data_IF_416642613180
#
_entry.id   IF_416642613180
#
_cell.length_a   1.000
_cell.length_b   1.000
_cell.length_c   1.000
_cell.angle_alpha   90.00
_cell.angle_beta   90.00
_cell.angle_gamma   90.00
#
_symmetry.space_group_name_H-M   'P 1'
#
loop_
_entity.id
_entity.type
_entity.pdbx_description
1 polymer ?
#
# COMPACT_ATOMS: atom_id res chain seq x y z
N UNK A 1 6.65 -15.80 -9.60
CA UNK A 1 6.15 -15.29 -10.19
C UNK A 1 6.79 -15.00 -11.34
N UNK A 2 6.39 -14.61 -12.62
CA UNK A 2 6.93 -14.63 -13.69
C UNK A 2 8.04 -12.85 -13.62
N UNK A 3 9.11 -12.79 -14.45
CA UNK A 3 10.12 -11.45 -14.31
C UNK A 3 9.60 -10.24 -14.43
N UNK A 4 8.89 -10.36 -15.60
CA UNK A 4 7.76 -8.79 -15.81
C UNK A 4 7.01 -8.38 -14.66
N UNK A 5 6.67 -9.35 -13.77
CA UNK A 5 6.01 -8.79 -12.59
C UNK A 5 7.04 -8.65 -10.90
N UNK A 6 8.34 -9.00 -11.56
CA UNK A 6 9.36 -9.06 -9.94
C UNK A 6 10.59 -7.39 -10.07
N UNK A 7 10.55 -6.99 -8.72
CA UNK A 7 11.28 -6.32 -8.33
C UNK A 7 12.26 -6.81 -7.63
N UNK A 8 13.50 -6.65 -7.96
CA UNK A 8 15.38 -6.99 -7.94
C UNK A 8 15.12 -7.36 -6.40
N UNK A 9 14.75 -5.98 -5.31
CA UNK A 9 14.97 -6.18 -3.65
C UNK A 9 14.20 -7.40 -3.38
N UNK A 10 13.04 -7.78 -3.96
CA UNK A 10 11.75 -8.66 -3.26
C UNK A 10 12.16 -9.76 -4.27
N UNK A 11 12.46 -9.79 -4.97
CA UNK A 11 13.22 -11.29 -5.56
C UNK A 11 14.54 -11.93 -4.90
N UNK A 12 15.62 -11.03 -4.29
CA UNK A 12 16.43 -11.12 -3.86
C UNK A 12 16.04 -11.85 -2.59
N UNK A 13 14.82 -11.65 -1.58
CA UNK A 13 15.14 -12.11 -0.65
C UNK A 13 14.59 -13.83 -0.34
N UNK A 14 13.76 -14.44 -1.95
CA UNK A 14 13.55 -15.76 -2.17
C UNK A 14 14.24 -16.25 -2.81
N UNK A 15 15.36 -15.57 -3.37
CA UNK A 15 16.46 -16.08 -3.95
C UNK A 15 16.98 -17.35 -3.08
N UNK A 16 17.37 -18.69 -3.88
CA UNK A 16 17.97 -19.67 -3.10
C UNK A 16 19.21 -19.39 -2.20
N UNK A 17 19.78 -18.60 -2.59
CA UNK A 17 21.56 -18.31 -1.96
C UNK A 17 21.01 -17.75 -0.27
N UNK A 18 19.75 -16.52 -0.52
CA UNK A 18 19.52 -15.89 0.72
C UNK A 18 18.90 -17.07 1.76
N UNK A 19 17.82 -17.98 0.71
CA UNK A 19 17.46 -18.74 1.39
C UNK A 19 18.58 -20.12 2.71
N UNK A 20 19.25 -20.46 1.74
CA UNK A 20 20.51 -21.06 2.18
C UNK A 20 21.20 -20.07 3.19
N UNK A 21 21.58 -18.96 2.90
CA UNK A 21 22.44 -18.20 4.42
C UNK A 21 21.55 -18.33 5.33
N UNK A 22 20.48 -17.72 5.08
CA UNK A 22 19.44 -17.86 6.38
C UNK A 22 19.46 -19.15 7.14
N UNK A 23 19.21 -20.14 6.35
CA UNK A 23 19.05 -21.59 7.47
C UNK A 23 20.85 -21.94 7.94
N UNK A 24 21.71 -21.57 7.29
CA UNK A 24 22.71 -21.25 7.93
C UNK A 24 23.31 -20.59 8.84
N UNK A 25 22.41 -19.83 8.67
CA UNK A 25 22.85 -18.42 10.03
C UNK A 25 21.89 -18.83 11.46
N UNK A 26 20.36 -19.58 11.20
CA UNK A 26 20.03 -20.28 12.15
C UNK A 26 21.04 -21.15 12.95
N UNK A 27 21.35 -22.47 12.25
CA UNK A 27 22.23 -23.51 12.43
C UNK A 27 23.45 -23.05 13.32
N UNK A 28 24.12 -22.00 12.41
CA UNK A 28 25.51 -21.47 12.81
C UNK A 28 25.29 -21.07 14.58
N UNK A 29 24.05 -19.99 14.68
CA UNK A 29 23.74 -19.31 16.13
C UNK A 29 23.00 -20.66 16.91
N UNK A 30 22.46 -21.60 16.50
CA UNK A 30 21.87 -23.02 17.68
C UNK A 30 23.09 -23.46 17.86
N UNK A 31 24.53 -23.44 17.33
CA UNK A 31 25.65 -24.24 17.84
C UNK A 31 26.38 -23.38 18.68
N UNK A 32 26.49 -22.08 18.41
CA UNK A 32 26.91 -20.84 18.99
C UNK A 32 26.35 -20.90 20.50
N UNK A 33 25.07 -21.09 20.52
CA UNK A 33 24.16 -20.82 21.65
C UNK A 33 24.70 -22.44 22.91
N UNK A 34 24.15 -23.68 21.96
CA UNK A 34 24.73 -24.69 22.35
C UNK A 34 26.02 -24.75 23.41
N UNK A 35 27.41 -24.06 22.29
CA UNK A 35 28.86 -23.71 23.21
C UNK A 35 28.65 -23.18 24.39
N UNK A 36 28.02 -22.34 24.29
CA UNK A 36 27.60 -21.13 25.60
C UNK A 36 27.10 -22.00 26.82
N UNK A 37 26.40 -23.08 26.38
CA UNK A 37 25.49 -24.42 27.43
C UNK A 37 26.83 -25.51 27.54
N UNK A 38 27.86 -25.49 27.27
CA UNK A 38 28.42 -26.69 27.49
C UNK A 38 28.06 -27.94 26.75
N UNK A 39 27.54 -27.80 25.79
CA UNK A 39 26.87 -29.20 24.89
C UNK A 39 27.31 -29.46 23.96
N UNK A 40 28.06 -28.22 23.46
CA UNK A 40 29.64 -28.74 22.18
C UNK A 40 30.55 -28.16 22.17
N UNK A 41 31.98 -28.36 21.67
CA UNK A 41 33.11 -27.78 21.93
C UNK A 41 32.63 -26.45 21.55
N UNK A 42 33.54 -25.21 22.65
CA UNK A 42 33.33 -24.04 21.88
C UNK A 42 33.63 -23.66 20.25
N UNK A 43 35.47 -24.20 19.74
CA UNK A 43 35.98 -24.15 19.16
C UNK A 43 35.38 -24.78 17.81
N UNK A 44 34.42 -25.76 18.26
CA UNK A 44 33.45 -26.31 17.12
C UNK A 44 32.64 -25.27 16.39
N UNK A 45 32.08 -25.01 17.23
CA UNK A 45 31.18 -23.63 16.96
C UNK A 45 31.51 -22.42 16.27
N UNK A 46 33.25 -22.06 16.77
CA UNK A 46 33.91 -21.47 15.87
C UNK A 46 34.05 -21.48 14.39
N UNK A 47 34.86 -22.50 14.21
CA UNK A 47 35.17 -23.34 13.11
C UNK A 47 33.66 -23.51 11.94
N UNK A 48 32.67 -23.48 12.53
CA UNK A 48 31.40 -23.81 11.97
C UNK A 48 30.84 -22.32 11.57
N UNK A 49 31.32 -21.53 12.33
CA UNK A 49 30.76 -19.92 11.96
C UNK A 49 31.95 -19.02 10.88
N UNK A 50 33.29 -19.88 11.10
CA UNK A 50 34.29 -19.11 10.00
C UNK A 50 34.27 -19.56 9.05
N UNK A 51 33.81 -21.05 8.93
CA UNK A 51 34.11 -21.67 7.37
C UNK A 51 32.90 -21.40 6.26
N UNK A 52 31.71 -21.52 7.52
CA UNK A 52 30.08 -20.94 6.49
C UNK A 52 29.46 -19.62 6.40
N UNK A 53 30.00 -18.75 7.09
CA UNK A 53 30.00 -17.13 7.10
C UNK A 53 30.01 -16.91 5.99
N UNK A 54 31.03 -17.22 4.67
CA UNK A 54 31.00 -16.44 3.42
C UNK A 54 31.11 -17.29 2.76
N UNK A 55 30.54 -18.63 3.10
CA UNK A 55 30.30 -19.86 1.83
C UNK A 55 29.18 -19.27 0.56
N UNK A 56 29.57 -19.41 -0.47
CA UNK A 56 28.48 -20.16 -1.75
C UNK A 56 28.17 -21.21 -1.61
N UNK A 57 26.45 -21.20 -1.34
CA UNK A 57 26.45 -22.63 -1.44
C UNK A 57 25.88 -23.25 -3.36
N UNK A 58 25.96 -24.11 -3.29
CA UNK A 58 25.88 -24.78 -4.15
C UNK A 58 24.67 -25.49 -4.79
N UNK A 59 23.69 -24.39 -5.19
CA UNK A 59 22.55 -25.20 -5.34
C UNK A 59 22.33 -26.70 -6.16
N UNK A 60 22.97 -26.46 -7.30
CA UNK A 60 22.82 -27.70 -8.03
C UNK A 60 23.44 -28.44 -7.58
N UNK A 61 24.26 -28.65 -6.45
CA UNK A 61 24.73 -29.91 -5.56
C UNK A 61 23.90 -30.14 -4.42
N UNK A 62 22.99 -29.06 -3.90
CA UNK A 62 21.99 -29.62 -3.16
C UNK A 62 20.39 -30.26 -3.45
N UNK A 63 20.82 -29.72 -4.83
CA UNK A 63 19.44 -30.84 -5.69
C UNK A 63 19.66 -31.96 -5.84
N UNK A 64 21.21 -31.97 -6.04
CA UNK A 64 21.53 -33.26 -6.59
C UNK A 64 21.36 -34.28 -5.52
N UNK A 65 21.67 -33.89 -3.99
CA UNK A 65 21.91 -34.94 -2.88
C UNK A 65 20.69 -34.78 -2.37
N UNK A 66 19.28 -33.60 -2.82
CA UNK A 66 18.27 -33.90 -2.46
C UNK A 66 17.56 -34.95 -3.30
N UNK A 67 17.93 -35.40 -4.27
CA UNK A 67 17.28 -36.22 -5.56
C UNK A 67 17.61 -37.30 -5.21
N UNK A 68 18.72 -37.79 -4.26
CA UNK A 68 18.55 -39.17 -3.39
C UNK A 68 18.10 -39.28 -2.02
N UNK A 69 18.42 -37.99 -1.70
CA UNK A 69 18.01 -38.76 -0.03
C UNK A 69 16.26 -37.96 -0.07
N UNK A 70 15.68 -37.40 -0.77
CA UNK A 70 14.22 -36.99 -0.70
C UNK A 70 14.07 -36.00 0.78
N UNK A 71 14.87 -35.54 0.93
CA UNK A 71 14.93 -34.24 2.16
C UNK A 71 15.59 -33.15 1.98
N UNK A 72 14.96 -31.72 1.87
CA UNK A 72 15.75 -31.12 1.57
C UNK A 72 16.54 -30.47 2.52
N UNK A 73 15.84 -30.70 4.19
CA UNK A 73 16.60 -30.21 5.01
C UNK A 73 18.25 -31.17 5.44
N UNK A 74 18.36 -32.40 4.93
CA UNK A 74 18.94 -33.45 5.03
C UNK A 74 19.81 -32.83 3.78
N UNK A 75 19.44 -32.30 2.60
CA UNK A 75 20.32 -32.08 1.76
C UNK A 75 21.39 -31.12 1.76
N UNK A 76 20.81 -29.91 2.60
CA UNK A 76 20.98 -28.64 3.03
C UNK A 76 21.96 -29.09 3.95
N UNK A 77 21.90 -29.60 5.06
CA UNK A 77 23.18 -30.05 5.92
C UNK A 77 24.38 -30.98 5.70
N UNK A 78 24.12 -32.00 4.51
CA UNK A 78 25.03 -32.65 3.97
C UNK A 78 26.30 -31.80 3.21
N UNK A 79 25.53 -30.81 2.32
CA UNK A 79 25.76 -29.80 1.66
C UNK A 79 26.86 -28.78 2.67
N UNK A 80 26.27 -28.90 3.70
CA UNK A 80 27.38 -27.86 4.57
C UNK A 80 27.96 -28.56 5.40
N UNK A 81 28.09 -30.07 5.46
CA UNK A 81 28.96 -30.66 5.69
C UNK A 81 30.29 -30.56 5.10
N UNK A 82 29.84 -30.86 3.78
CA UNK A 82 30.92 -30.42 2.52
C UNK A 82 32.10 -29.25 2.87
N UNK A 83 31.31 -28.33 3.14
CA UNK A 83 31.77 -26.57 3.53
C UNK A 83 32.66 -26.79 5.02
N UNK A 84 31.95 -27.24 5.58
CA UNK A 84 32.27 -27.53 7.28
C UNK A 84 33.43 -28.34 7.39
N UNK A 85 32.87 -29.31 7.55
CA UNK A 85 33.90 -30.18 7.11
C UNK A 85 33.20 -31.43 8.78
N UNK A 86 34.55 -31.68 9.88
CA UNK A 86 34.32 -32.63 10.99
C UNK A 86 33.14 -31.85 11.79
N UNK A 87 33.35 -30.66 11.83
CA UNK A 87 32.18 -29.79 13.07
C UNK A 87 31.18 -29.87 13.08
N UNK A 88 30.83 -30.33 11.44
CA UNK A 88 29.50 -30.33 10.87
C UNK A 88 28.59 -31.30 11.67
N UNK A 89 28.94 -32.22 12.68
CA UNK A 89 28.57 -33.37 13.09
C UNK A 89 27.59 -32.44 14.65
N UNK A 90 28.03 -31.46 14.89
CA UNK A 90 27.33 -30.34 16.08
C UNK A 90 26.28 -29.66 15.18
N UNK A 91 26.24 -29.61 14.07
CA UNK A 91 24.75 -28.94 13.74
C UNK A 91 24.05 -29.85 13.69
N UNK A 92 22.69 -28.88 13.89
CA UNK A 92 21.17 -29.44 13.77
C UNK A 92 20.93 -30.61 14.93
N UNK A 93 21.42 -30.57 16.24
CA UNK A 93 21.81 -31.20 17.22
C UNK A 93 20.28 -30.69 18.10
N UNK A 94 19.90 -32.23 18.74
CA UNK A 94 18.17 -32.00 19.11
C UNK A 94 17.43 -30.89 18.15
N UNK A 95 17.78 -30.77 16.88
CA UNK A 95 16.14 -29.73 16.34
C UNK A 95 15.50 -30.98 15.24
N UNK A 96 14.95 -30.09 14.73
CA UNK A 96 13.73 -30.91 13.79
C UNK A 96 13.72 -29.70 12.70
N UNK A 97 13.71 -30.49 10.86
CA UNK A 97 13.70 -29.91 10.17
C UNK A 97 12.87 -28.27 10.26
N UNK A 98 11.60 -28.23 10.68
CA UNK A 98 11.25 -26.98 10.99
C UNK A 98 11.56 -26.36 11.88
N UNK A 99 12.28 -26.23 12.93
CA UNK A 99 12.92 -25.21 13.55
C UNK A 99 13.80 -24.05 12.44
N UNK A 100 14.17 -25.07 11.72
CA UNK A 100 15.14 -23.90 10.98
C UNK A 100 14.38 -23.59 9.35
N UNK A 101 13.83 -24.26 9.05
CA UNK A 101 12.58 -23.94 7.86
C UNK A 101 11.42 -23.07 8.05
N UNK A 102 10.91 -23.25 9.56
CA UNK A 102 10.15 -22.13 9.96
C UNK A 102 10.67 -20.87 10.31
N UNK A 103 11.71 -20.87 11.14
CA UNK A 103 12.39 -19.55 11.16
C UNK A 103 13.17 -19.24 10.54
N UNK A 104 13.04 -19.53 9.17
CA UNK A 104 13.90 -18.76 7.81
C UNK A 104 12.49 -18.28 7.31
N UNK A 105 11.51 -19.17 7.01
CA UNK A 105 10.57 -18.29 6.35
C UNK A 105 9.97 -17.19 7.44
N UNK A 106 9.98 -17.12 8.37
CA UNK A 106 9.74 -15.92 9.60
C UNK A 106 10.72 -14.84 9.32
N UNK A 107 12.02 -14.81 8.76
CA UNK A 107 13.00 -13.97 8.61
C UNK A 107 12.37 -13.79 7.19
N UNK A 108 12.26 -14.56 6.20
CA UNK A 108 11.61 -13.88 4.85
C UNK A 108 10.93 -13.25 4.62
N UNK A 109 9.42 -13.55 5.30
CA UNK A 109 8.58 -12.83 5.47
C UNK A 109 8.90 -11.06 6.19
N UNK A 110 9.09 -11.69 7.20
CA UNK A 110 9.79 -10.05 7.84
C UNK A 110 10.57 -9.11 7.42
N UNK A 111 11.74 -9.64 6.32
CA UNK A 111 12.08 -9.38 5.14
C UNK A 111 11.72 -8.28 4.49
N UNK A 112 10.21 -9.80 3.94
CA UNK A 112 9.44 -8.80 2.66
C UNK A 112 8.44 -7.74 3.20
N UNK A 113 8.15 -7.55 4.57
CA UNK A 113 6.82 -6.68 5.50
C UNK A 113 7.95 -5.19 4.83
N UNK A 114 9.21 -5.17 5.45
CA UNK A 114 10.10 -3.90 5.27
C UNK A 114 10.11 -3.54 3.57
N UNK A 115 10.71 -4.00 2.50
CA UNK A 115 10.26 -3.51 1.73
C UNK A 115 8.88 -3.39 1.19
N UNK A 116 7.41 -4.13 1.79
CA UNK A 116 6.52 -3.55 1.66
C UNK A 116 5.57 -1.95 2.44
N UNK A 117 6.29 -2.20 3.82
CA UNK A 117 6.46 -0.69 4.26
C UNK A 117 6.79 -0.01 3.17
N UNK A 118 8.45 0.09 3.02
CA UNK A 118 8.61 1.41 2.12
C UNK A 118 8.13 1.38 1.31
N UNK A 119 7.30 0.87 0.74
CA UNK A 119 6.46 0.81 -0.62
C UNK A 119 5.05 2.07 -0.75
N UNK A 120 4.66 0.90 0.87
CA UNK A 120 3.32 1.75 1.35
C UNK A 120 3.69 3.33 1.35
N UNK A 121 4.86 3.55 2.37
CA UNK A 121 5.51 4.78 2.42
C UNK A 121 5.31 5.84 1.53
N UNK A 122 5.98 5.58 0.44
CA UNK A 122 6.28 6.41 -0.72
C UNK A 122 4.67 6.26 -1.40
N UNK A 123 3.89 5.49 -1.58
CA UNK A 123 2.04 5.85 -2.22
C UNK A 123 1.69 6.99 -1.28
N UNK A 124 1.98 6.42 0.48
CA UNK A 124 1.24 7.23 1.21
C UNK A 124 1.90 9.34 0.95
N UNK A 125 3.51 9.41 0.47
CA UNK A 125 4.26 10.17 0.41
C UNK A 125 3.60 11.05 -1.04
N UNK A 126 2.95 10.18 -2.14
CA UNK A 126 2.76 10.73 -3.01
C UNK A 126 1.06 11.39 -2.89
N UNK A 127 0.26 10.16 -2.40
CA UNK A 127 -1.05 10.80 -2.02
C UNK A 127 -1.51 12.20 -1.34
N UNK A 128 -0.84 12.38 -0.57
CA UNK A 128 -0.40 13.32 0.16
C UNK A 128 0.44 14.35 -0.55
N UNK A 129 0.74 14.18 -1.04
CA UNK A 129 1.50 15.55 -2.46
C UNK A 129 0.47 15.50 -2.89
N UNK A 130 -0.53 14.93 -3.93
CA UNK A 130 -1.40 15.06 -4.72
C UNK A 130 -2.51 15.57 -4.00
N UNK A 131 -3.14 14.79 -2.45
CA UNK A 131 -4.02 16.00 -1.69
C UNK A 131 -3.96 17.18 -1.50
N UNK A 132 -2.76 17.58 -1.27
CA UNK A 132 -2.61 19.29 -0.72
C UNK A 132 -2.59 20.15 -2.33
N UNK A 133 -2.19 19.38 -2.94
CA UNK A 133 -1.86 20.07 -4.66
C UNK A 133 -3.59 20.60 -5.36
N UNK A 134 -4.24 19.63 -5.11
CA UNK A 134 -5.53 19.26 -5.37
C UNK A 134 -6.85 19.87 -4.25
N UNK A 135 -6.19 20.17 -2.89
CA UNK A 135 -7.13 20.38 -1.94
C UNK A 135 -8.64 21.19 -2.42
N UNK A 136 -8.54 22.23 -2.95
CA UNK A 136 -9.58 22.91 -3.31
C UNK A 136 -10.17 22.53 -4.80
N UNK A 137 -9.13 21.87 -5.51
CA UNK A 137 -9.86 21.37 -6.43
C UNK A 137 -11.21 21.13 -6.96
N UNK A 138 -12.51 22.02 -7.48
CA UNK A 138 -13.91 21.15 -6.91
C UNK A 138 -14.02 20.20 -8.14
N UNK A 139 -14.76 19.18 -8.11
CA UNK A 139 -15.20 18.29 -8.62
C UNK A 139 -16.80 17.67 -7.94
N UNK A 140 -17.29 16.97 -8.92
CA UNK A 140 -18.84 16.19 -8.98
C UNK A 140 -18.74 14.90 -8.10
N UNK A 141 -19.20 15.18 -6.66
CA UNK A 141 -19.06 13.79 -6.28
C UNK A 141 -20.28 12.76 -7.10
N UNK A 142 -20.28 11.22 -7.12
CA UNK A 142 -20.73 10.61 -7.62
C UNK A 142 -21.15 9.13 -6.77
N UNK A 143 -22.50 9.34 -6.82
CA UNK A 143 -22.68 7.91 -5.45
C UNK A 143 -23.87 7.04 -6.68
N UNK A 144 -23.62 5.75 -6.79
CA UNK A 144 -24.11 4.94 -7.86
C UNK A 144 -23.92 4.95 -9.13
N UNK A 145 -22.89 6.15 -9.63
CA UNK A 145 -22.43 6.56 -10.58
C UNK A 145 -23.25 7.97 -11.40
N UNK A 146 -24.37 8.43 -10.20
CA UNK A 146 -25.41 9.26 -11.08
C UNK A 146 -24.47 10.67 -10.07
N UNK A 147 -24.43 11.72 -10.35
CA UNK A 147 -24.04 12.74 -9.98
C UNK A 147 -24.90 13.73 -8.61
N UNK A 148 -24.19 13.39 -7.04
CA UNK A 148 -24.90 14.08 -6.21
C UNK A 148 -24.47 15.46 -5.76
N UNK A 149 -23.14 15.36 -4.70
CA UNK A 149 -22.91 16.84 -4.46
C UNK A 149 -21.19 17.14 -4.45
N UNK A 150 -21.05 18.44 -4.88
CA UNK A 150 -19.62 18.57 -4.83
C UNK A 150 -19.06 17.78 -3.90
N UNK A 151 -17.83 17.61 -4.05
CA UNK A 151 -16.35 17.58 -3.38
C UNK A 151 -15.18 18.20 -4.01
N UNK A 152 -14.16 18.24 -3.42
CA UNK A 152 -12.78 18.07 -4.10
C UNK A 152 -12.14 17.37 -4.65
N UNK A 153 -10.97 16.71 -5.23
CA UNK A 153 -10.07 15.99 -6.06
C UNK A 153 -9.38 15.32 -4.85
N UNK A 154 -8.95 16.47 -4.08
CA UNK A 154 -8.19 16.56 -2.85
C UNK A 154 -8.70 15.81 -1.46
N UNK A 155 -9.95 16.14 -1.51
CA UNK A 155 -10.69 15.11 -0.19
C UNK A 155 -10.87 13.56 -1.23
N UNK A 156 -10.61 13.16 -1.91
CA UNK A 156 -10.70 11.99 -2.40
C UNK A 156 -9.61 10.93 -2.57
N UNK A 157 -8.50 11.63 -2.83
CA UNK A 157 -7.18 11.80 -2.54
C UNK A 157 -6.98 11.31 -1.06
N UNK A 158 -7.12 12.44 -0.23
CA UNK A 158 -7.36 11.98 1.12
C UNK A 158 -8.07 11.02 1.83
N UNK A 159 -9.12 10.48 1.44
CA UNK A 159 -9.84 9.49 1.67
C UNK A 159 -8.94 7.87 1.46
N UNK A 160 -8.43 8.16 0.19
CA UNK A 160 -7.39 6.96 -0.16
C UNK A 160 -5.90 7.06 1.02
N UNK A 161 -5.63 7.85 1.16
CA UNK A 161 -4.41 8.25 1.96
C UNK A 161 -4.75 7.59 3.17
N UNK A 162 -6.23 7.61 4.00
CA UNK A 162 -6.39 7.72 4.90
C UNK A 162 -6.74 5.52 5.25
N UNK A 163 -7.13 5.37 4.28
CA UNK A 163 -7.31 3.91 3.81
C UNK A 163 -5.62 3.38 3.61
N UNK A 164 -4.82 3.10 3.11
CA UNK A 164 -3.53 3.16 2.92
C UNK A 164 -3.00 3.14 4.21
N UNK A 165 -3.23 4.40 5.16
CA UNK A 165 -2.54 4.32 6.55
C UNK A 165 -3.09 3.57 7.14
N UNK A 166 -4.37 2.89 7.45
CA UNK A 166 -4.54 1.66 8.06
C UNK A 166 -4.23 1.01 7.53
N UNK A 167 -3.68 0.67 6.67
CA UNK A 167 -2.80 -0.69 5.37
C UNK A 167 -1.98 -0.62 6.29
N UNK A 168 -1.17 0.62 6.10
CA UNK A 168 0.13 0.29 6.53
C UNK A 168 0.22 -0.20 8.35
N UNK A 169 -0.41 0.64 9.09
CA UNK A 169 -1.08 -0.50 10.40
C UNK A 169 -1.27 -1.50 10.71
N UNK A 170 -1.53 -2.23 10.01
CA UNK A 170 -2.03 -3.36 9.94
C UNK A 170 -0.55 -4.41 9.07
N UNK A 171 -0.15 -3.83 8.28
CA UNK A 171 1.15 -4.47 8.15
C UNK A 171 2.34 -4.64 9.23
N UNK A 172 2.24 -3.38 9.90
CA UNK A 172 3.55 -3.58 10.82
C UNK A 172 2.93 -4.54 11.97
N UNK A 173 1.12 -4.52 12.44
CA UNK A 173 0.50 -5.81 12.99
C UNK A 173 1.39 -7.12 12.63
N UNK A 174 0.91 -7.32 11.01
CA UNK A 174 1.52 -8.84 11.10
C UNK A 174 3.13 -8.92 10.67
N UNK A 175 3.53 -8.26 10.20
CA UNK A 175 5.26 -8.32 10.47
C UNK A 175 5.73 -8.37 11.98
N UNK A 176 4.79 -7.55 12.76
CA UNK A 176 5.52 -8.19 14.21
C UNK A 176 4.33 -9.79 14.86
N UNK A 177 3.67 -10.54 14.16
CA UNK A 177 3.26 -11.32 14.23
C UNK A 177 4.08 -12.41 13.94
N UNK A 178 4.32 -12.62 12.03
CA UNK A 178 5.10 -13.39 11.92
C UNK A 178 6.57 -13.59 11.99
N UNK A 179 7.15 -12.60 12.85
CA UNK A 179 8.21 -12.46 13.16
C UNK A 179 8.51 -13.30 14.59
N UNK A 180 8.75 -14.60 13.52
CA UNK A 180 8.30 -15.58 15.42
C UNK A 180 9.63 -16.79 14.94
N UNK A 181 10.41 -17.00 15.88
CA UNK A 181 11.37 -18.19 15.86
C UNK A 181 10.72 -19.23 16.87
N UNK A 182 10.85 -20.14 16.83
CA UNK A 182 10.63 -21.53 17.23
C UNK A 182 12.20 -22.85 16.86
N UNK A 183 12.56 -23.28 18.21
CA UNK A 183 13.39 -24.06 18.23
C UNK A 183 13.25 -25.17 19.16
N UNK A 184 12.30 -25.58 19.16
CA UNK A 184 11.76 -26.80 20.11
C UNK A 184 11.50 -28.32 20.31
N UNK A 185 12.57 -28.59 19.36
CA UNK A 185 12.39 -29.94 18.65
C UNK A 185 11.02 -30.51 17.91
N UNK A 186 10.84 -32.36 17.63
CA UNK A 186 10.26 -32.77 16.70
C UNK A 186 8.41 -32.39 17.22
N UNK A 187 8.32 -32.23 18.14
CA UNK A 187 6.82 -32.19 19.17
C UNK A 187 7.00 -30.77 20.37
N UNK A 188 7.70 -29.73 19.60
CA UNK A 188 7.55 -28.30 20.78
C UNK A 188 7.92 -28.62 22.29
N UNK A 189 8.49 -29.89 22.44
CA UNK A 189 8.68 -30.05 24.30
C UNK A 189 9.89 -29.83 24.60
N UNK A 190 10.89 -29.50 23.88
CA UNK A 190 12.08 -29.24 24.07
C UNK A 190 13.20 -30.28 24.88
N UNK A 191 12.49 -31.72 24.12
CA UNK A 191 13.50 -32.85 24.61
C UNK A 191 14.64 -32.86 24.26
N UNK A 192 15.16 -32.57 23.59
CA UNK A 192 16.66 -32.98 23.24
C UNK A 192 17.33 -31.35 22.67
N UNK A 193 16.81 -30.11 22.79
CA UNK A 193 17.37 -28.97 22.95
C UNK A 193 16.91 -27.80 24.21
N UNK A 194 17.82 -27.00 24.38
CA UNK A 194 17.73 -26.24 25.53
C UNK A 194 16.71 -24.73 25.30
N UNK A 195 15.97 -24.82 25.66
CA UNK A 195 14.99 -23.45 25.43
C UNK A 195 15.79 -21.85 25.22
N UNK A 196 17.21 -22.08 26.10
CA UNK A 196 18.11 -20.91 25.82
C UNK A 196 18.65 -21.00 24.06
N UNK A 197 18.84 -21.64 23.40
CA UNK A 197 19.38 -21.70 22.46
C UNK A 197 18.27 -21.43 21.69
N UNK A 198 16.58 -21.16 21.75
CA UNK A 198 15.83 -20.89 20.99
C UNK A 198 15.80 -19.19 21.16
N UNK A 199 16.12 -19.36 22.18
CA UNK A 199 15.84 -17.73 22.63
C UNK A 199 17.32 -16.81 22.39
N UNK A 200 18.14 -17.51 21.96
CA UNK A 200 19.57 -17.02 21.32
C UNK A 200 19.47 -16.80 19.62
N UNK A 201 19.06 -17.91 19.60
CA UNK A 201 18.53 -17.74 17.87
C UNK A 201 17.47 -16.91 17.39
N UNK A 202 16.50 -16.49 18.33
CA UNK A 202 15.09 -15.53 18.07
C UNK A 202 15.91 -14.12 18.35
N UNK A 203 17.01 -13.90 19.15
CA UNK A 203 17.72 -12.67 19.67
C UNK A 203 18.73 -12.57 18.51
N UNK A 204 19.62 -13.00 17.60
CA UNK A 204 20.40 -13.34 16.80
C UNK A 204 19.67 -12.31 15.36
N UNK A 205 18.53 -13.37 15.09
CA UNK A 205 17.77 -13.27 13.63
C UNK A 205 16.73 -11.96 14.23
N UNK A 206 16.53 -11.62 15.62
CA UNK A 206 15.61 -10.50 15.42
C UNK A 206 14.28 -10.74 15.03
N UNK A 207 14.04 -11.85 15.82
CA UNK A 207 12.36 -12.45 16.01
C UNK A 207 11.85 -12.65 17.25
N UNK A 208 11.02 -12.85 17.48
CA UNK A 208 10.26 -13.20 18.87
C UNK A 208 10.51 -14.62 19.20
N UNK A 209 10.19 -15.15 20.35
CA UNK A 209 10.15 -16.87 20.55
C UNK A 209 8.58 -16.66 20.69
N UNK A 210 8.41 -18.32 19.86
CA UNK A 210 7.39 -18.61 19.81
C UNK A 210 6.71 -19.06 21.14
N UNK A 211 5.51 -18.85 22.16
CA UNK A 211 5.49 -19.05 23.31
C UNK A 211 4.91 -21.10 23.40
N UNK A 212 4.59 -21.12 22.68
CA UNK A 212 4.03 -22.40 22.74
C UNK A 212 4.00 -23.29 21.02
N UNK A 213 4.65 -23.92 20.62
CA UNK A 213 4.80 -24.78 19.00
C UNK A 213 4.26 -26.02 18.95
N UNK A 214 4.21 -26.77 18.34
CA UNK A 214 3.78 -27.82 17.66
C UNK A 214 4.95 -28.33 17.22
N UNK A 215 5.10 -29.36 16.08
CA UNK A 215 6.48 -29.32 15.03
C UNK A 215 6.90 -28.38 14.21
N UNK A 216 5.83 -27.42 14.42
CA UNK A 216 5.90 -25.78 13.51
C UNK A 216 5.12 -24.83 14.36
N UNK A 217 5.55 -23.53 14.32
CA UNK A 217 4.76 -22.44 14.56
C UNK A 217 3.37 -22.54 13.88
N UNK A 218 2.14 -22.01 14.85
CA UNK A 218 0.99 -21.69 14.65
C UNK A 218 0.79 -21.38 12.75
N UNK A 219 0.22 -21.92 12.29
CA UNK A 219 -0.41 -21.30 10.80
C UNK A 219 -1.40 -19.82 10.71
N UNK A 220 -2.06 -20.09 11.94
CA UNK A 220 -2.94 -18.96 11.86
C UNK A 220 -2.38 -17.42 11.86
N UNK A 221 -0.84 -17.33 12.42
CA UNK A 221 -0.01 -16.34 12.08
C UNK A 221 0.41 -15.70 10.14
N UNK A 222 0.58 -16.84 9.46
CA UNK A 222 0.71 -17.02 8.25
C UNK A 222 -1.05 -16.20 7.61
N UNK A 223 -1.66 -17.13 8.06
CA UNK A 223 -3.05 -17.14 7.41
C UNK A 223 -3.77 -15.41 7.38
N UNK A 224 -3.05 -15.00 9.11
CA UNK A 224 -3.51 -13.26 9.18
C UNK A 224 -2.38 -12.88 8.52
N UNK A 225 -1.39 -13.06 8.46
CA UNK A 225 -0.55 -12.29 6.83
C UNK A 225 -0.71 -12.55 5.90
N UNK A 226 -1.22 -13.53 5.12
CA UNK A 226 -2.05 -13.21 4.08
C UNK A 226 -3.12 -12.33 4.04
N UNK A 227 -3.96 -12.56 4.54
CA UNK A 227 -5.05 -11.97 4.90
C UNK A 227 -4.90 -10.31 4.80
N UNK A 228 -3.84 -10.02 5.75
CA UNK A 228 -3.56 -8.55 5.18
C UNK A 228 -3.17 -7.97 4.47
N UNK A 229 -2.28 -9.29 3.20
CA UNK A 229 -1.63 -8.85 1.58
C UNK A 229 -2.88 -8.53 0.73
N UNK A 230 -3.71 -9.66 1.26
CA UNK A 230 -5.08 -9.35 0.36
C UNK A 230 -5.91 -7.90 1.15
N UNK A 231 -5.98 -7.86 2.51
CA UNK A 231 -6.73 -6.14 2.05
C UNK A 231 -5.94 -4.92 1.96
N UNK A 232 -4.69 -4.79 1.69
CA UNK A 232 -3.76 -4.22 1.15
C UNK A 232 -4.27 -3.85 -0.54
N UNK A 233 -4.41 -5.10 -1.22
CA UNK A 233 -4.52 -5.58 -2.68
C UNK A 233 -5.84 -5.07 -3.00
N UNK A 234 -6.76 -5.20 -2.14
CA UNK A 234 -8.25 -5.15 -2.45
C UNK A 234 -8.04 -3.15 -2.16
N UNK A 235 -7.70 -2.07 -1.23
CA UNK A 235 -7.14 -1.31 -1.42
C UNK A 235 -6.83 -0.52 -2.32
N UNK A 236 -5.99 -1.40 -2.76
CA UNK A 236 -5.19 -0.88 -4.26
C UNK A 236 -6.40 -1.44 -5.64
N UNK A 237 -6.97 -2.20 -5.74
CA UNK A 237 -7.93 -2.24 -6.66
C UNK A 237 -9.03 -1.29 -6.78
N UNK A 238 -9.19 -0.88 -5.83
CA UNK A 238 -10.26 0.16 -5.19
C UNK A 238 -10.17 1.70 -6.05
N UNK A 239 -8.38 1.97 -5.45
CA UNK A 239 -8.36 3.15 -6.01
C UNK A 239 -7.88 3.16 -7.49
N UNK A 240 -7.59 1.95 -7.61
CA UNK A 240 -6.89 1.79 -9.62
C UNK A 240 -8.77 1.97 -10.27
N UNK A 241 -9.31 1.75 -9.94
CA UNK A 241 -10.76 1.20 -10.34
C UNK A 241 -11.27 2.50 -10.35
N UNK A 242 -10.99 4.01 -9.39
CA UNK A 242 -11.55 5.00 -9.55
C UNK A 242 -11.25 6.06 -10.27
N UNK A 243 -9.76 5.80 -10.13
CA UNK A 243 -8.58 6.30 -11.88
C UNK A 243 -9.28 5.82 -12.85
N UNK A 244 -9.30 4.64 -13.66
CA UNK A 244 -9.90 4.16 -14.02
C UNK A 244 -11.46 4.50 -14.82
N UNK A 245 -12.19 4.85 -14.02
CA UNK A 245 -13.76 5.39 -14.49
C UNK A 245 -13.34 7.45 -14.29
N UNK A 246 -12.22 7.97 -13.74
CA UNK A 246 -12.40 9.41 -13.97
C UNK A 246 -11.71 9.36 -15.29
N UNK A 247 -11.13 8.30 -15.59
CA UNK A 247 -10.30 8.11 -17.45
C UNK A 247 -10.93 7.90 -18.31
N UNK A 248 -12.53 7.45 -18.18
CA UNK A 248 -13.07 6.97 -18.83
C UNK A 248 -13.66 8.67 -20.19
N UNK A 249 -13.89 7.75 -21.06
CA UNK A 249 -13.89 9.20 -22.42
C UNK A 249 -14.99 10.00 -21.71
N UNK A 250 -16.38 9.80 -21.15
CA UNK A 250 -16.92 10.40 -20.96
C UNK A 250 -17.39 11.55 -19.80
N UNK A 251 -16.26 11.15 -19.11
CA UNK A 251 -16.16 11.40 -17.76
C UNK A 251 -14.36 12.61 -17.97
N UNK A 252 -13.35 12.18 -18.18
CA UNK A 252 -12.11 12.52 -18.59
C UNK A 252 -11.88 13.61 -17.35
N UNK A 253 -12.02 13.49 -16.29
CA UNK A 253 -11.23 14.34 -15.35
C UNK A 253 -10.07 13.97 -14.86
N UNK A 254 -9.54 12.56 -14.59
CA UNK A 254 -8.17 12.49 -14.94
C UNK A 254 -7.71 11.38 -15.75
N UNK A 255 -5.96 11.31 -16.11
CA UNK A 255 -5.47 10.44 -17.21
C UNK A 255 -4.10 9.86 -16.67
N UNK A 256 -4.15 8.79 -16.64
CA UNK A 256 -2.88 7.59 -16.34
C UNK A 256 -1.09 8.91 -17.10
N UNK A 257 -0.31 9.26 -16.58
CA UNK A 257 0.61 9.78 -17.41
C UNK A 257 1.34 8.61 -18.85
N UNK A 258 1.03 9.45 -20.36
CA UNK A 258 2.16 9.27 -21.06
C UNK A 258 2.94 9.88 -21.37
N UNK A 259 3.78 8.98 -21.25
CA UNK A 259 5.73 9.22 -21.92
C UNK A 259 6.03 9.69 -23.75
N UNK A 260 6.65 10.29 -23.27
CA UNK A 260 6.83 10.63 -25.25
C UNK A 260 7.11 9.10 -26.01
N UNK A 261 6.59 8.78 -26.97
CA UNK A 261 6.70 7.71 -27.99
C UNK A 261 6.15 6.15 -27.33
N UNK A 262 5.63 6.07 -25.88
CA UNK A 262 4.58 5.27 -25.61
C UNK A 262 3.04 5.11 -26.55
N UNK A 263 3.04 3.73 -26.69
CA UNK A 263 1.67 3.54 -27.43
C UNK A 263 0.76 3.09 -26.54
N UNK A 264 -0.54 3.84 -27.07
CA UNK A 264 -1.66 3.33 -26.08
C UNK A 264 -2.69 2.10 -26.66
N UNK A 265 -2.48 2.06 -28.01
CA UNK A 265 -3.20 1.20 -28.49
C UNK A 265 -2.58 0.82 -30.01
N UNK A 266 -2.63 -0.45 -30.12
CA UNK A 266 -2.01 -1.36 -31.55
C UNK A 266 -3.13 -0.68 -32.98
N UNK A 267 -4.44 -0.13 -32.72
CA UNK A 267 -5.19 0.13 -33.57
C UNK A 267 -5.62 2.00 -33.89
N UNK A 268 -5.74 2.33 -33.09
CA UNK A 268 -6.42 3.57 -32.74
C UNK A 268 -4.98 4.10 -31.99
N UNK A 269 -4.51 5.59 -32.85
CA UNK A 269 -2.90 6.13 -32.43
C UNK A 269 -3.53 7.13 -30.99
N UNK A 270 -4.80 7.43 -30.77
CA UNK A 270 -5.03 8.45 -29.86
C UNK A 270 -5.48 7.54 -28.91
N UNK A 271 -5.57 6.59 -28.93
CA UNK A 271 -6.89 5.96 -27.53
C UNK A 271 -5.14 5.88 -26.66
N UNK A 272 -5.24 6.29 -25.34
CA UNK A 272 -5.04 5.90 -24.18
C UNK A 272 -5.49 5.10 -23.21
N UNK A 273 -5.50 4.11 -23.25
CA UNK A 273 -5.79 2.97 -21.92
C UNK A 273 -5.54 3.01 -20.74
N UNK A 274 -5.82 3.00 -19.93
CA UNK A 274 -5.70 3.26 -18.31
C UNK A 274 -4.74 1.69 -18.31
N UNK A 275 -3.36 1.32 -18.85
CA UNK A 275 -3.24 0.19 -18.83
C UNK A 275 -2.51 -0.39 -17.54
N UNK A 276 -2.00 0.63 -16.35
CA UNK A 276 -1.08 0.62 -15.28
C UNK A 276 -2.37 0.51 -14.16
N UNK A 277 -3.71 0.95 -14.47
CA UNK A 277 -4.25 0.91 -13.29
C UNK A 277 -5.09 -0.77 -13.75
N UNK A 278 -5.39 -0.97 -15.12
CA UNK A 278 -5.92 -2.55 -15.03
C UNK A 278 -5.14 -3.38 -14.64
N UNK A 279 -3.75 -3.61 -14.53
CA UNK A 279 -2.91 -3.96 -14.50
C UNK A 279 -2.78 -4.48 -13.22
N UNK A 280 -2.88 -3.32 -12.51
CA UNK A 280 -2.84 -3.40 -10.84
C UNK A 280 -4.40 -4.01 -10.41
N UNK A 281 -5.40 -3.86 -10.79
CA UNK A 281 -6.96 -4.59 -10.90
C UNK A 281 -6.53 -6.00 -11.10
N UNK A 282 -5.78 -6.38 -12.15
CA UNK A 282 -5.65 -8.04 -12.26
C UNK A 282 -4.82 -8.67 -11.17
N UNK A 283 -3.23 -7.83 -10.68
CA UNK A 283 -2.78 -8.03 -9.91
C UNK A 283 -2.84 -8.53 -8.46
N UNK A 284 -3.98 -7.54 -7.78
CA UNK A 284 -4.92 -7.43 -6.96
C UNK A 284 -5.36 -8.89 -6.72
N UNK A 285 -6.16 -9.47 -7.79
CA UNK A 285 -6.84 -10.87 -7.68
C UNK A 285 -6.13 -12.21 -7.41
N UNK A 286 -4.55 -12.43 -7.74
CA UNK A 286 -3.76 -13.40 -7.56
C UNK A 286 -3.27 -13.16 -6.41
N UNK A 287 -2.66 -11.68 -5.79
CA UNK A 287 -2.61 -11.63 -3.94
C UNK A 287 -3.78 -11.97 -3.33
N UNK A 288 -5.28 -11.69 -3.44
CA UNK A 288 -6.24 -12.10 -3.10
C UNK A 288 -6.33 -13.33 -2.97
N UNK A 289 -6.31 -14.12 -4.09
CA UNK A 289 -6.39 -15.70 -4.56
C UNK A 289 -5.25 -16.51 -3.30
N UNK A 290 -4.28 -15.91 -3.03
CA UNK A 290 -3.35 -16.77 -2.07
C UNK A 290 -3.75 -16.65 -0.31
N UNK A 291 -4.88 -15.66 -0.08
CA UNK A 291 -5.16 -15.54 1.30
C UNK A 291 -5.78 -16.94 1.55
N UNK A 292 -6.66 -17.51 0.27
CA UNK A 292 -7.24 -18.33 1.00
C UNK A 292 -6.67 -20.14 1.50
N UNK A 293 -5.77 -20.73 0.25
CA UNK A 293 -4.65 -21.52 0.81
C UNK A 293 -3.98 -21.29 2.27
N UNK A 294 -3.48 -20.18 2.80
CA UNK A 294 -2.93 -19.68 3.73
C UNK A 294 -3.85 -19.86 4.98
N UNK A 295 -5.00 -19.60 4.68
CA UNK A 295 -5.91 -20.34 5.86
C UNK A 295 -6.71 -21.66 5.56
N UNK A 296 -6.34 -22.11 4.91
CA UNK A 296 -6.76 -23.89 5.03
C UNK A 296 -5.57 -24.30 5.93
N UNK A 297 -4.10 -23.90 5.38
CA UNK A 297 -3.02 -24.23 6.25
C UNK A 297 -3.04 -23.68 7.54
N UNK A 298 -3.88 -23.49 8.51
CA UNK A 298 -4.40 -23.23 10.01
C UNK A 298 -4.68 -24.66 10.32
N UNK A 299 -5.71 -25.38 9.52
CA UNK A 299 -5.87 -27.24 10.03
C UNK A 299 -4.89 -27.73 9.81
N UNK A 300 -3.90 -28.29 10.20
CA UNK A 300 -2.76 -29.09 10.27
C UNK A 300 -2.95 -30.53 11.04
N UNK A 301 -3.03 -31.77 10.57
CA UNK A 301 -3.08 -32.72 11.16
C UNK A 301 -2.34 -32.89 12.44
N UNK A 302 -1.95 -33.15 13.69
CA UNK A 302 -2.42 -33.07 15.08
C UNK A 302 -0.53 -32.10 15.11
N UNK A 303 0.11 -32.74 15.42
CA UNK A 303 1.46 -32.05 15.46
C UNK A 303 2.05 -31.07 14.49
N UNK A 304 1.83 -31.82 13.26
CA UNK A 304 2.03 -31.49 11.92
C UNK A 304 1.86 -32.41 11.01
N UNK A 305 1.07 -32.37 9.60
CA UNK A 305 1.74 -32.62 8.30
C UNK A 305 2.20 -31.58 7.41
N UNK A 306 2.94 -32.48 6.23
CA UNK A 306 3.48 -31.68 5.57
C UNK A 306 2.87 -30.56 4.40
N UNK A 307 1.39 -30.84 4.43
CA UNK A 307 0.35 -29.87 3.02
C UNK A 307 0.98 -28.83 2.93
N UNK A 308 1.06 -28.03 4.17
CA UNK A 308 1.31 -26.52 4.18
C UNK A 308 2.24 -26.20 3.54
N UNK A 309 3.59 -27.05 3.19
CA UNK A 309 4.81 -26.88 2.72
C UNK A 309 4.95 -26.23 1.34
N UNK A 310 4.30 -27.47 0.44
CA UNK A 310 3.95 -27.05 -1.17
C UNK A 310 3.15 -25.56 -1.23
N UNK A 311 2.33 -25.73 -0.15
CA UNK A 311 1.63 -23.91 -0.54
C UNK A 311 2.34 -22.83 -0.11
N UNK A 312 2.88 -23.12 0.77
CA UNK A 312 3.86 -21.87 1.14
C UNK A 312 5.04 -21.16 0.38
N UNK A 313 5.63 -22.47 -0.42
CA UNK A 313 7.04 -22.43 -1.06
C UNK A 313 6.09 -21.50 -2.82
N UNK A 314 4.93 -22.09 -3.22
CA UNK A 314 4.07 -21.11 -3.95
C UNK A 314 3.52 -19.47 -3.46
N UNK A 315 2.93 -19.28 -2.35
CA UNK A 315 2.06 -17.92 -1.83
C UNK A 315 2.90 -16.89 -1.74
N UNK A 316 3.96 -17.25 -0.69
CA UNK A 316 4.72 -16.46 -0.09
C UNK A 316 5.57 -15.78 -1.25
N UNK A 317 6.77 -16.34 -2.15
CA UNK A 317 7.30 -15.39 -2.86
C UNK A 317 6.37 -14.46 -3.67
N UNK A 318 5.19 -15.67 -4.52
CA UNK A 318 4.09 -14.87 -5.48
C UNK A 318 3.33 -13.41 -5.05
N UNK A 319 2.86 -13.48 -4.00
CA UNK A 319 1.90 -12.57 -3.41
C UNK A 319 2.88 -11.50 -2.65
N UNK A 320 4.44 -11.63 -2.38
CA UNK A 320 4.81 -10.61 -1.49
C UNK A 320 5.42 -9.91 -2.79
N UNK A 321 6.18 -10.73 -4.38
CA UNK A 321 6.47 -9.82 -5.18
C UNK A 321 5.26 -9.17 -6.17
N UNK A 322 4.32 -10.20 -6.39
CA UNK A 322 2.94 -9.56 -6.95
C UNK A 322 2.74 -7.72 -6.33
N UNK A 323 2.92 -8.27 -4.66
CA UNK A 323 1.96 -6.63 -4.17
C UNK A 323 2.91 -5.64 -4.11
N UNK A 324 4.41 -5.86 -3.68
CA UNK A 324 5.21 -4.88 -3.57
C UNK A 324 5.63 -4.64 -5.28
N UNK A 325 5.48 -4.94 -6.60
CA UNK A 325 5.48 -4.72 -8.22
C UNK A 325 4.29 -3.52 -8.08
N UNK A 326 2.97 -4.07 -8.02
CA UNK A 326 1.42 -3.71 -7.67
C UNK A 326 1.49 -2.18 -7.19
N UNK A 327 2.20 -2.25 -5.71
CA UNK A 327 2.32 -0.89 -5.26
C UNK A 327 3.50 0.37 -5.51
N UNK A 328 4.31 -0.42 -5.86
CA UNK A 328 5.44 0.71 -6.77
C UNK A 328 4.78 1.64 -7.79
N UNK A 329 4.01 0.23 -8.59
CA UNK A 329 3.39 0.51 -9.67
C UNK A 329 2.24 1.77 -9.11
N UNK A 330 1.68 1.52 -8.07
CA UNK A 330 0.93 2.44 -7.81
C UNK A 330 0.78 3.81 -6.94
N UNK A 331 1.80 3.69 -6.44
CA UNK A 331 2.73 4.85 -6.26
C UNK A 331 3.11 6.05 -7.64
N UNK A 332 3.86 5.25 -8.25
CA UNK A 332 4.18 5.96 -9.59
C UNK A 332 3.39 6.49 -10.65
N UNK A 333 2.04 5.93 -10.43
CA UNK A 333 0.63 5.94 -10.94
C UNK A 333 0.48 6.98 -10.25
N UNK A 334 -0.09 7.69 -9.37
CA UNK A 334 -0.38 8.66 -8.34
C UNK A 334 0.20 10.02 -8.76
N UNK A 335 1.89 9.59 -8.55
CA UNK A 335 2.61 11.05 -8.64
C UNK A 335 2.49 11.34 -9.43
N UNK A 336 2.34 10.85 -10.84
CA UNK A 336 2.25 11.45 -12.30
C UNK A 336 0.90 11.21 -12.88
N UNK A 337 -0.32 11.37 -12.18
CA UNK A 337 -1.58 11.07 -12.43
C UNK A 337 -2.21 12.86 -12.90
N UNK A 338 -1.96 12.75 -14.67
CA UNK A 338 -2.67 14.02 -15.43
C UNK A 338 -3.80 14.25 -14.95
N UNK A 339 -4.13 15.59 -14.23
CA UNK A 339 -5.99 16.24 -13.46
C UNK A 339 -6.07 17.34 -14.09
N UNK A 340 -7.43 17.24 -14.83
CA UNK A 340 -8.16 18.02 -15.53
C UNK A 340 -8.87 19.06 -14.70
N UNK A 341 -8.71 19.97 -14.05
CA UNK A 341 -9.95 21.12 -13.16
C UNK A 341 -10.88 21.25 -13.95
N UNK A 342 -10.54 21.75 -15.44
CA UNK A 342 -11.50 22.29 -16.51
C UNK A 342 -12.87 21.34 -16.94
N UNK A 343 -12.24 20.37 -16.56
CA UNK A 343 -13.09 19.28 -17.14
C UNK A 343 -14.17 18.85 -15.93
N UNK A 344 -13.49 18.69 -14.34
CA UNK A 344 -13.73 18.47 -13.39
C UNK A 344 -14.57 19.52 -13.28
N UNK A 345 -14.85 20.90 -13.42
CA UNK A 345 -15.56 21.84 -13.61
C UNK A 345 -17.00 21.69 -14.22
N UNK A 346 -16.82 21.39 -15.86
CA UNK A 346 -17.67 21.02 -16.91
C UNK A 346 -18.65 20.40 -16.54
N UNK A 347 -18.03 18.78 -15.94
CA UNK A 347 -18.66 18.17 -15.16
C UNK A 347 -19.67 18.29 -14.39
N UNK A 348 -19.12 19.04 -13.21
CA UNK A 348 -19.93 19.65 -11.86
C UNK A 348 -21.30 20.22 -12.75
N UNK A 349 -20.69 21.45 -13.56
CA UNK A 349 -22.11 22.49 -13.84
C UNK A 349 -23.01 21.41 -14.77
N UNK A 350 -22.88 20.17 -15.86
CA UNK A 350 -23.30 19.35 -16.63
C UNK A 350 -24.67 19.35 -16.25
N UNK A 351 -25.60 19.24 -14.98
CA UNK A 351 -26.61 19.70 -14.49
C UNK A 351 -27.36 20.07 -14.52
N UNK A 352 -27.12 21.93 -15.05
CA UNK A 352 -27.91 23.00 -14.64
C UNK A 352 -28.07 23.58 -13.47
N UNK A 353 -27.18 22.91 -12.41
CA UNK A 353 -27.39 23.52 -10.88
C UNK A 353 -27.90 22.53 -9.85
N UNK A 354 -28.45 21.57 -10.57
CA UNK A 354 -28.85 20.74 -10.01
C UNK A 354 -28.31 19.81 -8.29
N UNK A 355 -27.05 20.03 -8.62
CA UNK A 355 -26.02 19.86 -7.38
C UNK A 355 -26.62 20.04 -6.01
N UNK A 356 -27.14 21.61 -5.95
CA UNK A 356 -27.45 22.71 -5.44
C UNK A 356 -29.36 22.16 -4.70
N UNK A 357 -29.61 20.99 -5.15
CA UNK A 357 -31.45 20.97 -4.88
C UNK A 357 -31.89 20.98 -3.05
N UNK A 358 -30.73 19.81 -2.75
CA UNK A 358 -30.96 19.39 -1.40
C UNK A 358 -30.95 21.16 -0.93
N UNK A 359 -29.72 22.04 -0.89
CA UNK A 359 -29.56 23.21 -0.17
C UNK A 359 -30.83 24.22 -0.38
N UNK A 360 -31.59 24.34 -1.53
CA UNK A 360 -32.74 24.36 -2.07
C UNK A 360 -33.82 24.29 -0.94
N UNK A 361 -33.93 22.78 -0.93
CA UNK A 361 -35.07 22.06 0.17
C UNK A 361 -34.64 22.71 1.43
N UNK A 362 -33.63 22.41 1.93
CA UNK A 362 -33.26 22.73 3.42
C UNK A 362 -33.36 24.62 3.90
N UNK A 363 -33.01 25.52 2.52
CA UNK A 363 -33.45 26.66 2.43
C UNK A 363 -34.70 26.90 2.98
N UNK A 364 -35.75 26.44 2.15
CA UNK A 364 -37.49 26.68 2.00
C UNK A 364 -37.64 26.03 3.48
N UNK A 365 -37.56 25.48 3.85
CA UNK A 365 -37.77 24.55 4.98
C UNK A 365 -37.63 25.50 6.46
N UNK A 366 -36.36 25.89 6.31
CA UNK A 366 -35.84 27.05 7.24
C UNK A 366 -36.61 27.90 7.15
N UNK A 367 -37.03 28.26 6.38
CA UNK A 367 -38.18 29.57 6.10
C UNK A 367 -39.56 29.54 6.57
N UNK A 368 -39.91 28.34 6.81
CA UNK A 368 -41.38 27.54 6.92
C UNK A 368 -42.10 27.18 6.16
N UNK A 369 -41.41 26.53 5.14
CA UNK A 369 -42.34 25.19 4.48
C UNK A 369 -42.43 24.07 4.92
N UNK A 370 -43.09 23.43 4.84
CA UNK A 370 -43.17 21.82 5.21
C UNK A 370 -42.40 21.32 4.24
N UNK A 371 -41.37 20.20 4.75
CA UNK A 371 -40.44 19.22 4.42
C UNK A 371 -41.53 18.69 2.65
N UNK A 372 -42.59 18.50 3.02
CA UNK A 372 -43.58 18.06 1.81
C UNK A 372 -43.81 19.00 0.65
N UNK A 373 -43.75 20.28 1.37
CA UNK A 373 -43.89 21.36 0.19
C UNK A 373 -42.92 21.76 -0.13
N UNK A 374 -41.31 21.44 0.76
CA UNK A 374 -40.16 21.95 -0.15
C UNK A 374 -39.84 20.61 -1.32
N UNK A 375 -39.95 19.78 -0.70
CA UNK A 375 -39.87 18.68 -1.50
C UNK A 375 -40.60 19.06 -3.40
N UNK A 376 -41.90 19.12 -2.74
CA UNK A 376 -42.73 19.10 -4.15
C UNK A 376 -41.93 20.71 -4.85
N UNK A 377 -41.78 21.74 -4.42
CA UNK A 377 -41.44 23.19 -4.76
C UNK A 377 -39.92 22.58 -5.81
N UNK A 378 -39.17 21.80 -4.92
CA UNK A 378 -37.69 21.56 -5.54
C UNK A 378 -37.64 20.48 -6.56
N UNK A 379 -38.63 19.38 -6.30
CA UNK A 379 -38.86 18.52 -7.86
C UNK A 379 -39.35 19.05 -8.56
N UNK A 380 -40.52 20.01 -8.48
CA UNK A 380 -41.13 20.65 -9.84
C UNK A 380 -40.34 21.22 -10.75
N UNK A 381 -38.94 22.25 -9.74
CA UNK A 381 -38.18 22.74 -10.45
C UNK A 381 -36.77 22.25 -11.47
N UNK A 382 -36.86 20.78 -10.55
CA UNK A 382 -35.54 20.18 -11.11
C UNK A 382 -35.75 19.22 -12.13
N UNK A 383 -36.62 18.56 -12.13
CA UNK A 383 -37.50 17.52 -13.26
C UNK A 383 -37.02 18.27 -14.70
N UNK A 384 -37.71 19.44 -15.30
CA UNK A 384 -37.39 19.69 -16.45
C UNK A 384 -36.33 20.13 -16.73
N UNK A 385 -35.43 20.42 -15.24
CA UNK A 385 -33.19 20.85 -15.61
C UNK A 385 -33.11 19.21 -16.23
N UNK A 386 -33.43 18.36 -15.64
CA UNK A 386 -33.17 16.99 -15.63
C UNK A 386 -33.10 16.33 -16.88
N UNK A 387 -34.42 16.73 -17.89
CA UNK A 387 -34.97 16.58 -19.03
C UNK A 387 -33.83 17.20 -20.28
N UNK A 388 -33.44 18.44 -19.71
CA UNK A 388 -32.27 19.36 -20.24
C UNK A 388 -32.97 20.93 -20.72
N UNK A 389 -34.31 20.84 -20.12
CA UNK A 389 -35.57 22.10 -20.35
C UNK A 389 -34.97 23.09 -19.41
N UNK A 390 -33.74 23.93 -19.60
CA UNK A 390 -33.40 25.24 -18.53
C UNK A 390 -32.54 24.67 -17.57
N UNK A 391 -32.25 26.19 -16.81
CA UNK A 391 -31.23 25.94 -15.77
C UNK A 391 -31.86 26.13 -14.40
N UNK A 392 -31.41 25.59 -13.26
CA UNK A 392 -32.33 24.94 -11.87
C UNK A 392 -32.41 26.13 -10.72
N UNK A 393 -31.65 27.37 -11.42
CA UNK A 393 -31.63 28.71 -10.65
C UNK A 393 -32.49 29.46 -11.22
N UNK A 394 -32.67 29.68 -12.33
CA UNK A 394 -33.57 29.91 -13.41
C UNK A 394 -35.11 29.84 -12.88
N UNK A 395 -35.21 28.58 -13.15
CA UNK A 395 -36.80 28.09 -13.12
C UNK A 395 -37.08 28.36 -11.51
N UNK A 396 -36.23 28.32 -10.02
CA UNK A 396 -36.71 28.77 -8.77
C UNK A 396 -36.97 30.31 -8.37
N UNK A 397 -36.10 31.05 -9.66
CA UNK A 397 -36.25 32.59 -9.60
C UNK A 397 -37.42 32.91 -10.16
N UNK A 398 -38.19 32.15 -11.37
CA UNK A 398 -39.29 32.32 -11.84
C UNK A 398 -40.89 31.87 -11.01
N UNK A 399 -40.39 30.95 -10.18
CA UNK A 399 -41.10 29.98 -9.66
C UNK A 399 -41.84 30.65 -8.42
N UNK A 400 -43.20 31.60 -8.88
CA UNK A 400 -43.83 32.48 -7.52
C UNK A 400 -44.44 31.91 -6.38
N UNK A 401 -44.55 30.54 -6.42
CA UNK A 401 -44.41 29.40 -4.85
C UNK A 401 -43.14 29.94 -3.99
N UNK A 402 -42.11 29.70 -4.70
CA UNK A 402 -40.75 29.30 -4.29
C UNK A 402 -40.25 31.01 -3.72
N UNK A 403 -40.83 31.68 -4.22
CA UNK A 403 -40.67 33.12 -3.90
C UNK A 403 -41.58 33.65 -2.72
N UNK A 404 -42.12 32.68 -2.38
CA UNK A 404 -42.93 33.39 -1.29
C UNK A 404 -41.90 33.05 0.11
N UNK A 405 -41.25 32.09 -0.09
CA UNK A 405 -40.23 32.00 1.09
C UNK A 405 -38.98 32.39 0.77
N UNK A 406 -38.23 32.81 -0.58
CA UNK A 406 -36.92 32.85 -0.76
C UNK A 406 -36.80 33.89 -1.62
N UNK A 407 -35.95 35.28 -1.26
CA UNK A 407 -35.72 36.08 -2.56
C UNK A 407 -34.58 35.32 -3.44
N UNK A 408 -34.45 36.60 -4.48
CA UNK A 408 -33.41 36.06 -5.94
C UNK A 408 -31.88 36.31 -5.42
N UNK A 409 -31.59 36.78 -4.15
CA UNK A 409 -30.57 37.11 -3.37
C UNK A 409 -30.38 35.70 -2.77
N UNK A 410 -31.43 35.22 -1.72
CA UNK A 410 -31.17 33.52 -1.13
C UNK A 410 -30.89 32.49 -2.23
N UNK A 411 -31.72 33.11 -3.17
CA UNK A 411 -31.52 31.57 -4.41
C UNK A 411 -30.70 31.46 -4.61
N UNK A 412 -29.34 32.65 -5.01
CA UNK A 412 -28.23 32.93 -5.56
C UNK A 412 -27.40 32.50 -4.53
N UNK A 413 -27.58 32.52 -3.39
CA UNK A 413 -26.73 32.36 -2.51
C UNK A 413 -26.75 30.59 -2.20
N UNK A 414 -27.61 29.82 -2.67
CA UNK A 414 -27.79 28.82 -2.37
C UNK A 414 -27.09 27.60 -3.27
N UNK A 415 -26.55 28.55 -4.56
CA UNK A 415 -25.41 28.10 -5.54
C UNK A 415 -24.38 28.34 -5.20
N UNK A 416 -23.78 28.86 -4.09
CA UNK A 416 -22.47 29.19 -4.06
C UNK A 416 -21.99 27.72 -3.50
N UNK A 417 -20.50 27.80 -4.52
CA UNK A 417 -19.94 26.52 -4.20
C UNK A 417 -19.30 26.35 -2.96
N UNK A 418 -18.22 27.70 -2.38
CA UNK A 418 -18.23 27.93 -1.16
C UNK A 418 -18.89 27.08 -0.07
N UNK A 419 -20.16 27.08 0.18
CA UNK A 419 -20.77 26.20 1.52
C UNK A 419 -20.17 24.73 0.74
N UNK A 420 -20.53 24.08 0.08
CA UNK A 420 -19.84 22.51 0.14
C UNK A 420 -18.24 22.38 0.75
N UNK A 421 -17.44 22.83 0.20
CA UNK A 421 -16.30 23.24 0.70
C UNK A 421 -15.75 23.88 1.64
N UNK A 422 -16.47 24.49 2.66
CA UNK A 422 -16.23 25.05 3.82
C UNK A 422 -15.53 24.29 4.82
N UNK A 423 -15.65 23.10 5.13
CA UNK A 423 -14.87 22.20 6.04
C UNK A 423 -14.07 21.35 5.14
N UNK A 424 -13.33 21.25 4.27
CA UNK A 424 -12.64 20.76 3.61
C UNK A 424 -11.02 21.07 4.44
N UNK A 425 -10.90 22.20 5.13
CA UNK A 425 -9.54 22.16 6.02
C UNK A 425 -9.72 21.58 7.12
N UNK A 426 -11.02 21.55 7.56
CA UNK A 426 -11.34 20.95 9.34
C UNK A 426 -11.09 19.15 8.88
N UNK A 427 -11.67 18.73 7.88
CA UNK A 427 -10.95 16.86 7.28
C UNK A 427 -9.89 16.39 6.80
N UNK A 428 -9.03 17.87 6.59
CA UNK A 428 -7.83 17.59 6.18
C UNK A 428 -7.02 18.12 7.56
N UNK A 429 -7.44 18.82 8.32
CA UNK A 429 -6.48 18.54 9.45
C UNK A 429 -6.77 17.42 10.33
N UNK A 430 -8.03 16.35 10.44
CA UNK A 430 -8.13 15.29 10.91
C UNK A 430 -7.44 13.93 9.98
N UNK A 431 -6.91 14.17 8.84
CA UNK A 431 -6.34 12.91 8.02
C UNK A 431 -4.97 13.36 8.31
N UNK A 432 -4.25 14.66 8.09
CA UNK A 432 -2.76 14.81 8.05
C UNK A 432 -2.40 16.02 9.34
N UNK A 433 -3.36 15.83 10.39
CA UNK A 433 -3.15 17.08 11.74
C UNK A 433 -2.33 17.80 11.59
N UNK A 434 -0.61 18.05 12.28
CA UNK A 434 -0.16 19.22 12.23
C UNK A 434 0.42 19.70 10.79
N UNK A 435 0.57 18.62 9.92
CA UNK A 435 0.88 18.84 8.51
C UNK A 435 -0.10 19.36 7.93
N UNK A 436 -1.19 19.68 7.89
CA UNK A 436 -2.48 20.17 7.50
C UNK A 436 -1.79 22.07 7.66
N UNK A 437 -1.61 22.07 8.48
CA UNK A 437 -0.96 23.50 9.16
C UNK A 437 0.14 24.37 8.28
N UNK A 438 1.01 23.54 8.15
CA UNK A 438 2.32 23.99 7.39
C UNK A 438 2.37 24.35 5.56
N UNK A 439 1.32 24.06 5.11
CA UNK A 439 0.62 24.59 4.11
C UNK A 439 0.17 25.55 3.64
N UNK A 440 -0.56 26.29 4.76
CA UNK A 440 -0.89 27.34 5.02
C UNK A 440 0.26 28.49 4.95
N UNK A 441 1.48 28.40 6.07
CA UNK A 441 2.53 29.32 6.23
C UNK A 441 3.63 29.53 4.51
N UNK A 442 3.40 28.33 3.94
CA UNK A 442 4.12 28.49 2.57
C UNK A 442 3.49 29.24 1.45
N UNK A 443 1.97 29.80 1.65
CA UNK A 443 1.07 30.09 0.85
C UNK A 443 0.83 31.66 1.08
N UNK A 444 1.78 32.11 2.30
CA UNK A 444 0.96 33.54 2.99
C UNK A 444 2.60 34.19 3.05
N UNK A 445 3.33 33.87 2.06
CA UNK A 445 4.64 34.39 1.52
C UNK A 445 4.37 35.28 0.64
N UNK A 446 4.07 36.83 0.24
CA UNK A 446 4.04 37.91 -0.46
C UNK A 446 5.23 37.69 -1.36
N UNK A 447 5.10 37.95 -2.35
CA UNK A 447 6.39 38.76 -3.67
C UNK A 447 6.66 40.07 -2.81
N UNK A 448 7.79 39.85 -2.08
CA UNK A 448 8.55 41.20 -1.73
C UNK A 448 10.01 40.60 -2.07
N UNK A 449 10.54 40.16 -2.39
CA UNK A 449 11.94 39.58 -2.91
C UNK A 449 12.14 39.72 -4.27
N UNK A 450 11.37 39.88 -5.04
CA UNK A 450 11.48 40.16 -6.42
C UNK A 450 11.81 41.70 -6.47
N UNK A 451 11.40 42.42 -5.70
CA UNK A 451 12.27 44.25 -5.67
C UNK A 451 13.42 44.50 -4.98
N UNK A 452 14.24 43.75 -4.50
CA UNK A 452 15.11 44.06 -4.02
C UNK A 452 16.32 43.27 -5.01
N UNK A 453 16.43 42.68 -5.70
CA UNK A 453 17.06 41.69 -6.97
C UNK A 453 17.53 43.19 -7.92
N UNK A 454 16.68 43.48 -8.20
CA UNK A 454 16.27 44.61 -9.33
C UNK A 454 16.41 45.54 -8.95
N UNK A 455 16.66 45.92 -7.69
CA UNK A 455 17.05 47.41 -7.47
C UNK A 455 18.88 47.21 -7.18
N UNK A 456 19.25 46.38 -6.70
CA UNK A 456 20.49 45.94 -6.59
C UNK A 456 21.51 46.11 -8.04
N UNK A 457 20.37 45.21 -9.19
CA UNK A 457 21.39 44.96 -10.78
C UNK A 457 21.32 46.83 -11.16
N UNK A 458 20.31 47.13 -10.81
CA UNK A 458 20.34 48.67 -11.37
C UNK A 458 21.75 49.61 -10.86
N UNK A 459 21.88 49.08 -9.24
CA UNK A 459 22.96 49.87 -8.81
C UNK A 459 24.48 49.58 -9.56
N UNK A 460 24.69 48.07 -10.14
CA UNK A 460 25.70 47.70 -10.40
C UNK A 460 25.98 47.89 -11.43
N UNK A 461 24.88 48.55 -12.50
CA UNK A 461 24.61 48.52 -14.14
C UNK A 461 25.38 50.14 -14.08
N UNK A 462 25.32 51.08 -13.01
CA UNK A 462 25.58 52.49 -12.63
C UNK A 462 27.36 52.91 -12.51
N UNK A 463 27.40 51.80 -11.38
CA UNK A 463 28.74 52.26 -11.28
C UNK A 463 29.40 51.38 -11.91
N UNK A 464 28.98 50.27 -12.50
CA UNK A 464 30.18 50.15 -14.52
C UNK A 464 30.04 51.33 -15.64
N UNK A 465 28.79 51.46 -15.50
CA UNK A 465 29.40 52.82 -16.65
C UNK A 465 29.66 54.38 -15.72
N UNK A 466 30.41 54.16 -14.54
CA UNK A 466 30.84 55.68 -14.32
C UNK A 466 32.43 55.55 -14.57
N UNK A 467 33.05 54.07 -14.22
CA UNK A 467 33.87 53.26 -14.03
C UNK A 467 34.55 53.70 -15.56
N UNK A 468 34.03 53.84 -16.65
CA UNK A 468 34.51 54.06 -18.06
C UNK A 468 34.39 54.81 -18.82
N UNK A 469 34.31 55.99 -17.73
CA UNK A 469 34.48 57.64 -18.51
C UNK A 469 35.61 57.81 -17.96
#
# INVERSE_FOLDING_TARGET
>A
MIPRYTRPAMAAIWDPQTRFRILFEIEAHAASAMAKLGVIPRDAAEKVWQKGKDAVFDVERIDEIEREVKHDTVAFLTHLNEIVGAEARFLHQGMTSSDVLDTCFAVQLKRACDILLDDLDTLLAALERRAFEHKLTPMIGRSHGIHAEPLTFGLKLAAAYAEFERARSRLVAAKAEIATCAISGPVGTFASVDPRVEAHVAKMMGLTVEPVSTQVIPRDRHAMFFATLAVIASSMERLATEIRHLQRSEVYEAEEFFSAGQKGSSAMPHKRNPVLSENITGLARLVRGFATPAMENVALWHERDISHSSVERVIAPDATIALDFALARLAGLIDKLLVYPATMKKNLDRLGGLVNSQRVMLALTQKGASREEAYRLVQRNAMPVWRGEGDFRTLLTKDKEVRRFLSEKEIAAEFDLAYHLKHVDTIFARVFGARASRSRTSRRRPEKAKGREASANRKAKRALAKARR
#
